data_IF_413174132604
#
_entry.id   IF_413174132604
#
_cell.length_a   1.000
_cell.length_b   1.000
_cell.length_c   1.000
_cell.angle_alpha   90.00
_cell.angle_beta   90.00
_cell.angle_gamma   90.00
#
_symmetry.space_group_name_H-M   'P 1'
#
loop_
_entity.id
_entity.type
_entity.pdbx_description
1 polymer ?
#
# COMPACT_ATOMS: atom_id res chain seq x y z
N UNK A 1 1.06 -7.95 -16.10
CA UNK A 1 2.00 -8.99 -15.21
C UNK A 1 2.82 -8.69 -15.46
N UNK A 2 3.83 -8.33 -13.98
CA UNK A 2 5.53 -8.24 -14.52
C UNK A 2 6.07 -9.35 -14.54
N UNK A 3 7.32 -9.77 -14.23
CA UNK A 3 8.49 -10.96 -13.54
C UNK A 3 8.99 -10.04 -12.49
N UNK A 4 9.62 -11.06 -11.37
CA UNK A 4 10.61 -11.06 -10.54
C UNK A 4 11.54 -11.78 -10.65
N UNK A 5 13.02 -11.93 -10.69
CA UNK A 5 13.54 -12.91 -10.67
C UNK A 5 14.83 -12.72 -9.64
N UNK A 6 14.46 -14.08 -8.49
CA UNK A 6 15.06 -13.77 -7.30
C UNK A 6 15.71 -15.83 -6.96
N UNK A 7 16.74 -15.56 -6.63
CA UNK A 7 18.05 -16.87 -6.59
C UNK A 7 17.58 -17.47 -7.85
N UNK A 8 17.64 -17.07 -9.28
CA UNK A 8 17.51 -17.83 -10.19
C UNK A 8 16.08 -18.29 -9.98
N UNK A 9 15.30 -18.11 -9.86
CA UNK A 9 13.53 -18.50 -9.80
C UNK A 9 12.98 -17.25 -10.74
N UNK A 10 12.34 -17.54 -11.52
CA UNK A 10 11.07 -16.61 -11.79
C UNK A 10 9.90 -16.54 -11.21
N UNK A 11 9.08 -15.19 -10.75
CA UNK A 11 7.90 -15.07 -10.62
C UNK A 11 7.22 -13.87 -11.36
N UNK A 12 5.56 -14.81 -11.57
CA UNK A 12 4.76 -13.96 -12.44
C UNK A 12 3.95 -12.51 -11.07
N UNK A 13 4.20 -11.33 -11.54
CA UNK A 13 3.25 -10.42 -10.35
C UNK A 13 1.96 -10.00 -11.08
N UNK A 14 1.27 -10.23 -10.40
CA UNK A 14 -0.15 -9.56 -10.85
C UNK A 14 -0.49 -8.68 -9.45
N UNK A 15 -1.62 -7.52 -10.43
CA UNK A 15 -2.09 -6.50 -9.45
C UNK A 15 -3.39 -6.17 -9.91
N UNK A 16 -4.04 -6.18 -8.84
CA UNK A 16 -5.45 -6.25 -9.03
C UNK A 16 -6.08 -5.64 -8.48
N UNK A 17 -7.22 -4.48 -8.95
CA UNK A 17 -7.89 -3.65 -7.75
C UNK A 17 -8.56 -4.58 -6.46
N UNK A 18 -8.49 -4.11 -5.46
CA UNK A 18 -9.33 -3.76 -4.52
C UNK A 18 -10.28 -3.30 -3.64
N UNK A 19 -11.17 -3.43 -4.00
CA UNK A 19 -12.57 -2.70 -4.03
C UNK A 19 -13.45 -2.63 -2.86
N UNK A 20 -13.23 -3.67 -2.04
CA UNK A 20 -13.52 -4.04 -0.41
C UNK A 20 -12.66 -3.75 0.74
N UNK A 21 -11.44 -2.95 0.15
CA UNK A 21 -10.89 -2.47 1.15
C UNK A 21 -11.06 -0.96 2.27
N UNK A 22 -12.42 -0.39 1.25
CA UNK A 22 -12.96 0.54 1.56
C UNK A 22 -12.31 2.10 1.93
N UNK A 23 -12.20 3.06 2.82
CA UNK A 23 -11.61 4.28 2.52
C UNK A 23 -10.39 3.94 3.66
N UNK A 24 -9.22 4.68 3.08
CA UNK A 24 -8.24 4.52 4.44
C UNK A 24 -8.47 4.95 5.50
N UNK A 25 -9.27 5.80 5.73
CA UNK A 25 -9.45 6.47 7.33
C UNK A 25 -10.71 5.43 8.26
N UNK A 26 -11.23 4.29 7.41
CA UNK A 26 -12.27 3.48 8.02
C UNK A 26 -11.39 2.48 8.52
N UNK A 27 -10.13 2.01 8.56
CA UNK A 27 -9.13 1.48 8.75
C UNK A 27 -8.48 1.54 10.46
N UNK A 28 -8.84 2.61 10.77
CA UNK A 28 -8.58 3.61 11.74
C UNK A 28 -7.36 3.83 12.62
N UNK A 29 -6.23 3.00 11.64
CA UNK A 29 -4.77 3.19 12.21
C UNK A 29 -4.21 4.54 11.83
N UNK A 30 -2.95 5.17 11.70
CA UNK A 30 -2.20 5.84 11.11
C UNK A 30 -2.59 6.90 10.34
N UNK A 31 -3.99 7.50 10.47
CA UNK A 31 -4.29 8.91 9.79
C UNK A 31 -5.41 9.77 10.84
N UNK A 32 -5.00 10.85 10.56
CA UNK A 32 -5.52 12.76 11.55
C UNK A 32 -7.42 11.95 10.98
N UNK A 33 -8.19 12.86 11.69
CA UNK A 33 -9.33 12.61 12.12
C UNK A 33 -9.98 12.98 10.80
N UNK A 34 -11.00 12.15 9.94
CA UNK A 34 -11.97 12.78 8.59
C UNK A 34 -13.07 12.60 9.32
N UNK A 35 -13.98 14.05 8.68
CA UNK A 35 -15.19 13.74 9.11
C UNK A 35 -16.24 12.76 8.39
N UNK A 36 -17.47 12.35 8.73
CA UNK A 36 -18.80 12.31 8.07
C UNK A 36 -19.36 12.94 6.78
N UNK A 37 -19.55 13.31 5.26
CA UNK A 37 -20.12 14.12 4.89
C UNK A 37 -20.97 14.85 5.27
N UNK A 38 -21.15 16.04 5.23
CA UNK A 38 -21.29 17.35 6.06
C UNK A 38 -21.24 18.52 5.09
N UNK A 39 -22.60 19.42 5.34
CA UNK A 39 -22.29 20.87 4.77
C UNK A 39 -21.26 22.05 4.61
N UNK A 40 -20.56 22.10 3.73
CA UNK A 40 -19.71 23.20 3.61
C UNK A 40 -19.49 24.40 4.28
N UNK A 41 -20.75 24.48 4.55
CA UNK A 41 -20.58 26.01 5.69
C UNK A 41 -20.41 25.55 7.38
N UNK A 42 -20.57 24.39 7.49
CA UNK A 42 -20.20 24.38 8.85
C UNK A 42 -18.84 23.78 8.81
N UNK A 43 -17.90 24.02 8.33
CA UNK A 43 -15.88 24.15 8.10
C UNK A 43 -15.58 24.96 9.09
N UNK A 44 -15.20 24.02 10.19
CA UNK A 44 -14.47 24.76 11.54
C UNK A 44 -12.71 25.31 10.83
N UNK A 45 -12.77 26.48 12.28
CA UNK A 45 -11.36 26.73 11.96
C UNK A 45 -10.31 25.49 11.83
N UNK A 46 -9.28 25.31 11.71
CA UNK A 46 -8.10 23.89 11.29
C UNK A 46 -8.65 22.86 10.68
N UNK A 47 -9.89 23.20 9.92
CA UNK A 47 -10.07 21.92 9.11
C UNK A 47 -9.44 22.23 8.05
N UNK A 48 -9.48 20.94 6.86
CA UNK A 48 -8.97 21.42 5.65
C UNK A 48 -10.60 20.50 4.59
N UNK A 49 -10.53 20.37 3.34
CA UNK A 49 -11.63 19.87 2.50
C UNK A 49 -10.94 18.71 2.22
N UNK A 50 -11.07 17.64 2.34
CA UNK A 50 -10.64 16.09 1.52
C UNK A 50 -11.26 15.96 0.52
N UNK A 51 -12.57 15.89 0.79
CA UNK A 51 -13.09 14.71 -0.53
C UNK A 51 -14.50 16.10 -0.85
N UNK A 52 -14.57 16.12 -1.71
CA UNK A 52 -16.04 16.94 -2.15
C UNK A 52 -17.18 16.37 -3.36
N UNK A 53 -18.33 15.53 -2.93
CA UNK A 53 -19.02 14.62 -3.76
C UNK A 53 -20.38 15.78 -4.26
N UNK A 54 -20.62 16.92 -3.61
CA UNK A 54 -21.41 18.13 -4.16
C UNK A 54 -20.61 19.67 -3.73
N UNK A 55 -21.33 20.42 -4.49
CA UNK A 55 -20.72 21.84 -4.27
C UNK A 55 -21.27 22.35 -2.74
N UNK A 56 -22.12 21.48 -2.55
CA UNK A 56 -22.74 21.67 -0.45
C UNK A 56 -22.09 20.77 0.39
N UNK A 57 -21.82 19.48 0.00
CA UNK A 57 -21.68 18.12 0.35
C UNK A 57 -20.04 17.94 0.58
N UNK A 58 -19.15 18.10 1.65
CA UNK A 58 -18.35 17.58 1.92
C UNK A 58 -17.44 16.75 3.19
N UNK A 59 -16.14 16.05 2.88
CA UNK A 59 -15.31 15.73 3.74
C UNK A 59 -14.94 16.63 4.21
N UNK A 60 -14.24 16.72 5.46
CA UNK A 60 -13.31 16.89 5.99
C UNK A 60 -12.23 16.71 6.79
N UNK A 61 -10.74 17.06 6.63
CA UNK A 61 -10.16 16.48 7.64
C UNK A 61 -9.30 17.59 8.63
N UNK A 62 -9.86 16.84 10.25
CA UNK A 62 -8.99 17.84 10.98
C UNK A 62 -7.71 18.20 11.25
N UNK A 63 -6.82 19.09 10.33
CA UNK A 63 -5.49 19.51 10.27
C UNK A 63 -4.91 19.73 11.78
N UNK A 64 -6.05 20.15 12.53
CA UNK A 64 -5.81 20.74 13.76
C UNK A 64 -5.39 19.98 15.02
N UNK A 65 -6.62 18.99 14.87
CA UNK A 65 -6.35 17.51 15.63
C UNK A 65 -5.30 16.43 15.07
N UNK A 66 -4.90 16.35 14.06
CA UNK A 66 -4.10 15.64 12.98
C UNK A 66 -2.93 15.98 13.82
N UNK A 67 -2.14 17.35 13.93
CA UNK A 67 -0.97 18.01 14.31
C UNK A 67 -0.95 17.34 15.67
N UNK A 68 -1.74 17.54 16.57
CA UNK A 68 -1.67 17.21 17.99
C UNK A 68 -1.42 15.63 17.96
N UNK A 69 -1.95 14.75 17.03
CA UNK A 69 -1.71 13.40 17.19
C UNK A 69 -0.55 13.26 16.80
N UNK A 70 -0.28 13.64 15.87
CA UNK A 70 1.08 13.63 15.53
C UNK A 70 2.33 14.06 16.14
N UNK A 71 1.83 14.94 17.17
CA UNK A 71 3.10 15.09 17.84
C UNK A 71 3.25 14.31 19.17
N UNK A 72 2.06 13.59 19.18
CA UNK A 72 2.17 12.85 20.40
C UNK A 72 2.53 11.34 19.97
N UNK A 73 2.22 11.16 18.73
CA UNK A 73 2.40 9.72 18.53
C UNK A 73 4.09 9.97 17.93
N UNK A 74 4.35 10.95 17.67
CA UNK A 74 5.79 11.26 17.07
C UNK A 74 5.74 10.64 15.20
N UNK A 75 4.71 11.55 14.73
CA UNK A 75 4.70 10.93 13.51
C UNK A 75 6.07 11.99 12.73
N UNK A 76 6.71 11.17 12.12
CA UNK A 76 7.47 11.50 11.13
C UNK A 76 6.96 12.03 9.63
N UNK A 77 8.09 12.84 8.68
CA UNK A 77 7.81 13.61 7.92
C UNK A 77 8.87 13.76 7.02
N UNK A 78 8.81 13.23 5.62
CA UNK A 78 10.20 13.56 4.53
C UNK A 78 10.67 14.92 4.08
N UNK A 79 10.15 15.71 4.74
CA UNK A 79 10.11 16.83 4.81
C UNK A 79 10.69 17.75 6.31
N UNK A 80 11.17 16.59 6.94
CA UNK A 80 11.63 17.11 8.17
C UNK A 80 12.90 17.66 8.00
N UNK A 81 13.80 18.48 8.11
CA UNK A 81 14.99 19.41 8.10
C UNK A 81 15.52 18.98 9.27
N UNK A 82 17.18 18.85 9.54
CA UNK A 82 17.60 18.80 11.09
C UNK A 82 17.28 20.19 11.54
N UNK A 83 17.02 20.41 12.79
CA UNK A 83 16.91 21.31 13.82
C UNK A 83 15.47 21.62 13.70
N UNK A 84 14.36 21.42 12.90
CA UNK A 84 12.69 21.40 13.30
C UNK A 84 12.37 21.62 14.26
N UNK A 85 11.90 22.23 15.06
CA UNK A 85 10.76 21.42 16.02
C UNK A 85 9.95 20.57 15.67
N UNK A 86 9.77 19.21 17.03
CA UNK A 86 8.38 18.55 17.28
C UNK A 86 7.17 18.99 16.81
N UNK A 87 7.28 20.11 16.91
CA UNK A 87 5.50 20.46 16.28
C UNK A 87 5.69 20.92 14.90
N UNK A 88 6.94 21.54 13.84
CA UNK A 88 6.87 21.93 13.31
C UNK A 88 6.78 20.72 12.22
N UNK A 89 7.47 19.50 12.75
CA UNK A 89 7.57 18.09 12.03
C UNK A 89 6.43 17.36 11.80
N UNK A 90 5.11 17.16 13.43
CA UNK A 90 4.14 17.21 13.41
C UNK A 90 3.30 17.81 12.56
N UNK A 91 3.39 19.33 12.19
CA UNK A 91 2.40 19.84 10.91
C UNK A 91 2.93 19.47 9.64
N UNK A 92 4.16 19.04 9.77
CA UNK A 92 4.54 18.68 8.19
C UNK A 92 4.11 16.99 8.24
N UNK A 93 4.13 16.39 9.32
CA UNK A 93 3.34 14.79 9.54
C UNK A 93 1.94 14.84 9.03
N UNK A 94 1.47 15.31 9.27
CA UNK A 94 0.06 16.07 9.19
C UNK A 94 -0.44 16.33 7.78
N UNK A 95 0.33 17.45 7.64
CA UNK A 95 0.28 18.00 6.00
C UNK A 95 0.29 16.48 4.56
N UNK A 96 1.38 15.65 5.13
CA UNK A 96 1.14 14.52 4.29
C UNK A 96 0.39 13.06 3.95
N UNK A 97 -0.18 13.02 5.67
CA UNK A 97 -1.29 12.05 5.62
C UNK A 97 -2.48 13.02 4.89
N UNK A 98 -2.78 14.49 5.12
CA UNK A 98 -3.51 14.86 4.22
C UNK A 98 -3.61 14.70 2.60
N UNK A 99 -2.16 14.94 2.41
CA UNK A 99 -2.18 15.03 0.63
C UNK A 99 -2.55 13.44 0.70
N UNK A 100 -1.76 12.63 1.42
CA UNK A 100 -1.72 11.33 1.00
C UNK A 100 -3.65 10.93 0.94
N UNK A 101 -3.91 11.00 2.05
CA UNK A 101 -5.51 10.84 1.75
C UNK A 101 -6.54 11.51 0.50
N UNK A 102 -6.39 12.73 0.46
CA UNK A 102 -6.40 13.68 -0.54
C UNK A 102 -6.11 13.09 -2.15
N UNK A 103 -5.03 12.34 -2.27
CA UNK A 103 -4.77 11.55 -3.45
C UNK A 103 -5.78 10.32 -3.68
N UNK A 104 -6.06 9.62 -2.62
CA UNK A 104 -6.55 8.62 -3.00
C UNK A 104 -8.39 9.32 -2.93
N UNK A 105 -8.68 10.20 -2.65
CA UNK A 105 -10.25 10.85 -2.82
C UNK A 105 -10.41 11.22 -4.64
N UNK A 106 -8.86 11.47 -4.93
CA UNK A 106 -8.54 11.81 -6.47
C UNK A 106 -8.27 10.38 -7.43
N UNK A 107 -8.44 9.07 -7.31
CA UNK A 107 -7.52 8.57 -7.33
C UNK A 107 -6.64 8.41 -8.37
N UNK A 108 -5.97 8.96 -7.13
CA UNK A 108 -4.51 8.97 -6.91
C UNK A 108 -3.60 7.81 -6.70
N UNK A 109 -4.46 7.07 -6.16
CA UNK A 109 -3.61 5.83 -5.11
C UNK A 109 -5.01 4.77 -5.13
N UNK A 110 -5.03 3.99 -5.06
CA UNK A 110 -5.88 2.72 -4.61
C UNK A 110 -5.60 1.51 -3.91
N UNK A 111 -6.53 0.68 -3.12
CA UNK A 111 -6.09 -0.59 -2.75
C UNK A 111 -5.75 -1.59 -3.97
N UNK A 112 -4.73 -2.68 -4.30
CA UNK A 112 -5.08 -3.48 -4.70
C UNK A 112 -4.68 -5.05 -4.10
N UNK A 113 -5.09 -6.01 -4.62
CA UNK A 113 -3.88 -7.07 -4.16
C UNK A 113 -3.22 -7.24 -5.36
N UNK A 114 -1.82 -8.01 -3.79
CA UNK A 114 -0.71 -8.26 -4.94
C UNK A 114 -0.72 -10.04 -4.89
N UNK A 115 -0.24 -10.49 -6.47
CA UNK A 115 -0.34 -11.57 -6.32
C UNK A 115 0.67 -12.07 -7.41
N UNK A 116 1.79 -13.01 -6.24
CA UNK A 116 2.86 -13.70 -7.02
C UNK A 116 2.63 -15.32 -7.09
N UNK A 117 3.10 -15.85 -8.06
CA UNK A 117 2.96 -17.19 -8.99
C UNK A 117 4.41 -17.35 -9.21
N UNK A 118 4.89 -18.78 -8.80
CA UNK A 118 6.27 -19.02 -9.29
C UNK A 118 6.16 -19.53 -10.75
N UNK A 119 7.05 -19.51 -11.57
CA UNK A 119 6.91 -20.33 -13.22
C UNK A 119 7.96 -21.10 -13.40
N UNK A 120 7.41 -22.06 -13.60
CA UNK A 120 8.22 -23.17 -14.46
C UNK A 120 9.07 -22.39 -15.11
N UNK A 121 10.46 -23.32 -15.40
CA UNK A 121 11.55 -23.29 -16.52
C UNK A 121 11.07 -22.75 -18.05
N UNK A 122 9.52 -23.08 -18.67
CA UNK A 122 9.12 -22.24 -19.53
C UNK A 122 7.83 -21.60 -19.40
N UNK A 123 8.08 -20.54 -18.26
CA UNK A 123 7.64 -19.71 -18.01
C UNK A 123 6.23 -19.74 -18.06
N UNK A 124 5.48 -21.12 -17.65
CA UNK A 124 3.98 -21.67 -17.04
C UNK A 124 4.07 -20.84 -15.79
N UNK A 125 3.19 -20.76 -15.19
CA UNK A 125 2.51 -20.80 -13.91
C UNK A 125 2.33 -22.19 -12.92
N UNK A 126 3.05 -22.47 -11.74
CA UNK A 126 3.38 -23.67 -11.07
C UNK A 126 2.02 -23.45 -10.00
N UNK A 127 1.57 -24.01 -9.08
CA UNK A 127 0.34 -24.15 -8.40
C UNK A 127 1.16 -23.40 -6.94
N UNK A 128 2.32 -22.98 -6.83
CA UNK A 128 3.19 -21.95 -5.77
C UNK A 128 2.73 -20.50 -5.87
N UNK A 129 1.64 -20.23 -5.42
CA UNK A 129 1.31 -18.34 -5.06
C UNK A 129 1.01 -18.22 -3.78
N UNK A 130 1.16 -17.29 -3.97
CA UNK A 130 1.20 -16.48 -2.64
C UNK A 130 0.50 -15.19 -2.81
N UNK A 131 -0.39 -14.27 -1.91
CA UNK A 131 -1.12 -12.63 -2.42
C UNK A 131 -1.65 -12.54 -1.08
N UNK A 132 -1.43 -10.96 -1.52
CA UNK A 132 -1.77 -9.93 -0.07
C UNK A 132 -2.89 -8.64 -0.67
N UNK A 133 -4.12 -8.61 -0.31
CA UNK A 133 -4.46 -7.99 -0.28
C UNK A 133 -4.60 -6.53 0.48
N UNK A 134 -5.72 -5.52 0.29
CA UNK A 134 -5.09 -4.05 1.38
C UNK A 134 -4.14 -3.41 1.13
N UNK A 135 -3.33 -3.54 0.41
CA UNK A 135 -2.48 -3.07 -0.68
C UNK A 135 -1.99 -1.67 -1.38
N UNK A 136 -1.42 -0.56 -0.46
CA UNK A 136 -1.86 1.21 -1.44
C UNK A 136 -0.92 0.66 -2.75
N UNK A 137 -1.29 0.84 -3.22
CA UNK A 137 -0.81 1.47 -4.88
C UNK A 137 -0.58 2.91 -5.38
N UNK A 138 0.99 3.25 -3.94
CA UNK A 138 0.87 4.68 -3.87
C UNK A 138 2.42 4.90 -4.07
N UNK A 139 2.99 4.02 -4.70
CA UNK A 139 4.61 3.65 -5.74
C UNK A 139 5.33 2.49 -5.18
N UNK A 140 6.31 2.02 -4.61
CA UNK A 140 7.27 1.34 -4.69
C UNK A 140 6.61 -0.08 -3.29
N UNK A 141 5.88 0.25 -2.64
CA UNK A 141 5.34 -0.63 -1.63
C UNK A 141 4.44 -1.86 -2.34
N UNK A 142 4.16 -1.70 -3.04
CA UNK A 142 3.33 -2.88 -3.96
C UNK A 142 4.43 -4.22 -4.12
N UNK A 143 5.56 -3.32 -4.91
CA UNK A 143 6.96 -4.35 -5.35
C UNK A 143 7.53 -4.68 -3.93
N UNK A 144 7.53 -3.96 -3.12
CA UNK A 144 8.31 -4.64 -1.49
C UNK A 144 7.45 -6.33 -1.28
N UNK A 145 5.84 -5.45 -1.47
CA UNK A 145 5.58 -7.01 -0.80
C UNK A 145 5.49 -7.87 -1.60
N UNK A 146 5.03 -7.65 -3.18
CA UNK A 146 5.50 -8.82 -4.57
C UNK A 146 7.12 -9.36 -4.34
N UNK A 147 8.09 -8.63 -3.58
CA UNK A 147 9.15 -9.54 -2.98
C UNK A 147 9.17 -10.63 -1.98
N UNK A 148 8.25 -9.92 -1.14
CA UNK A 148 8.19 -10.83 0.54
C UNK A 148 7.49 -12.48 0.23
N UNK A 149 6.62 -11.86 -0.71
CA UNK A 149 5.84 -13.30 -1.30
C UNK A 149 6.70 -13.84 -1.93
N UNK A 150 7.86 -13.63 -3.30
CA UNK A 150 8.21 -14.63 -3.78
C UNK A 150 9.22 -15.00 -2.98
N UNK A 151 9.91 -14.12 -1.97
CA UNK A 151 11.10 -15.07 -1.18
C UNK A 151 10.07 -15.87 -0.01
N UNK A 152 8.78 -15.92 0.29
CA UNK A 152 8.11 -16.61 0.99
C UNK A 152 7.85 -17.91 0.24
N UNK A 153 7.53 -18.37 -1.08
CA UNK A 153 7.39 -19.12 -1.86
C UNK A 153 8.66 -20.01 -2.49
N UNK A 154 9.42 -18.74 -2.63
CA UNK A 154 11.42 -19.41 -2.58
C UNK A 154 11.89 -20.26 -1.85
N UNK A 155 11.51 -19.70 -0.47
CA UNK A 155 11.93 -20.90 1.23
C UNK A 155 11.10 -21.52 1.00
N UNK A 156 9.60 -22.14 0.67
CA UNK A 156 8.65 -23.40 0.85
C UNK A 156 9.78 -24.29 -0.45
N UNK A 157 9.73 -24.04 -1.17
CA UNK A 157 10.77 -24.80 -2.08
C UNK A 157 12.01 -25.13 -2.39
N UNK A 158 12.36 -24.30 -1.31
CA UNK A 158 14.03 -24.71 -0.81
C UNK A 158 14.70 -24.03 -2.00
N UNK A 159 14.50 -22.80 -3.00
CA UNK A 159 15.18 -22.41 -3.69
C UNK A 159 15.41 -23.64 -4.61
N UNK A 160 14.65 -24.56 -4.76
CA UNK A 160 15.14 -25.91 -5.94
C UNK A 160 15.19 -25.47 -6.84
N UNK A 161 15.94 -26.19 -7.84
CA UNK A 161 16.17 -26.29 -9.57
C UNK A 161 14.91 -26.65 -9.78
N UNK A 162 14.24 -28.07 -9.36
CA UNK A 162 12.88 -28.51 -9.23
C UNK A 162 12.08 -29.07 -7.79
N UNK A 163 11.15 -28.83 -8.38
CA UNK A 163 10.27 -29.57 -7.18
C UNK A 163 9.40 -30.96 -7.89
N UNK A 164 9.26 -31.84 -6.93
CA UNK A 164 8.72 -32.89 -6.85
C UNK A 164 7.15 -32.97 -6.65
N UNK A 165 6.20 -32.83 -7.35
CA UNK A 165 4.84 -33.32 -6.95
C UNK A 165 4.59 -34.70 -7.11
N UNK A 166 3.76 -34.95 -6.62
CA UNK A 166 2.87 -36.37 -6.23
C UNK A 166 2.94 -36.99 -7.94
N UNK A 167 2.58 -36.33 -8.98
CA UNK A 167 1.90 -36.63 -10.24
C UNK A 167 3.20 -36.09 -11.22
N UNK A 168 4.26 -35.74 -10.95
CA UNK A 168 5.28 -34.37 -12.11
C UNK A 168 6.03 -34.16 -11.72
N UNK A 169 7.64 -34.15 -12.17
CA UNK A 169 8.62 -33.19 -12.00
C UNK A 169 8.00 -32.28 -12.50
N UNK A 170 8.34 -30.67 -11.38
CA UNK A 170 8.36 -29.82 -12.46
C UNK A 170 9.76 -28.81 -12.24
N UNK A 171 10.39 -28.36 -13.64
CA UNK A 171 11.50 -28.00 -13.49
C UNK A 171 11.74 -26.28 -13.64
N UNK A 172 12.13 -25.75 -12.57
CA UNK A 172 11.88 -24.27 -12.49
C UNK A 172 12.89 -23.47 -13.13
N UNK A 173 13.97 -24.54 -13.39
CA UNK A 173 15.12 -23.46 -14.17
C UNK A 173 15.47 -24.21 -15.05
N UNK A 174 16.29 -23.66 -16.24
CA UNK A 174 17.03 -24.75 -17.15
C UNK A 174 17.93 -25.10 -17.09
N UNK A 175 18.07 -26.52 -17.26
CA UNK A 175 19.72 -26.60 -17.20
C UNK A 175 20.89 -25.89 -18.34
N UNK A 176 21.95 -25.65 -17.40
CA UNK A 176 22.90 -24.92 -18.54
C UNK A 176 23.37 -25.71 -19.29
#
# INVERSE_FOLDING_TARGET
MSTIELHGLTFAVEKEHDYDAGAPWDSEEGHGPVSDWRHKRTKRPGELVLNQHSPMEVRFYDFAEACKIALRDGWGSRYAEPGMSRRQVAALAAREDYEHLKAWCRDGWGYIGVIVTLLDADGNKTDYSDELWGVADDGSHADTMACDLALSIGALVNWGPTIELPARTVELRRAA
#
